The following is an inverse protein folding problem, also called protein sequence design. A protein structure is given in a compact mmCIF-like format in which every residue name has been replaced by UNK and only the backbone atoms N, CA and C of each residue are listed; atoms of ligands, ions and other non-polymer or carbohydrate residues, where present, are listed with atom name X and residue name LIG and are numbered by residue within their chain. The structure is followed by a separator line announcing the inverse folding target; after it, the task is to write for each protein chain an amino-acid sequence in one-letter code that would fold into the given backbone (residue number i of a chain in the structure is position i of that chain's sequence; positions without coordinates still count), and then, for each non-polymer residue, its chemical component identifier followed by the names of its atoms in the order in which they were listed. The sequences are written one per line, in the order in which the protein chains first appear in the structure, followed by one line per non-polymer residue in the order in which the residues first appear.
data_IF_432347702281
#
_entry.id   IF_432347702281
#
_cell.length_a   1.000
_cell.length_b   1.000
_cell.length_c   1.000
_cell.angle_alpha   90.00
_cell.angle_beta   90.00
_cell.angle_gamma   90.00
#
_symmetry.space_group_name_H-M   'P 1'
#
loop_
_entity.id
_entity.type
_entity.pdbx_description
1 polymer ?
#
# COMPACT_ATOMS: atom_id res chain seq x y z
N UNK A 1 -4.87 -0.39 6.39
CA UNK A 1 -4.48 0.60 5.87
C UNK A 1 -5.93 1.46 5.34
N UNK A 2 -5.99 2.64 6.21
CA UNK A 2 -7.16 3.16 6.23
C UNK A 2 -7.76 3.47 4.33
N UNK A 3 -6.25 4.04 3.96
CA UNK A 3 -6.60 4.78 2.66
C UNK A 3 -6.77 3.47 1.45
N UNK A 4 -6.86 2.28 1.93
CA UNK A 4 -7.03 0.67 1.39
C UNK A 4 -8.64 0.85 1.30
N UNK A 5 -8.79 0.74 2.79
CA UNK A 5 -10.49 0.59 3.35
C UNK A 5 -11.00 1.92 2.68
N UNK A 6 -10.67 3.11 2.46
CA UNK A 6 -11.48 3.60 1.70
C UNK A 6 -12.31 3.55 0.68
N UNK A 7 -10.66 3.44 -0.18
CA UNK A 7 -11.06 3.18 -1.89
C UNK A 7 -11.78 1.16 -1.90
N UNK A 8 -11.49 1.11 -1.18
CA UNK A 8 -12.42 -0.81 -1.34
C UNK A 8 -14.05 -0.30 -0.91
N UNK A 9 -14.23 0.20 0.11
CA UNK A 9 -15.97 1.09 0.66
C UNK A 9 -16.15 2.09 -0.69
N UNK A 10 -15.33 2.60 -1.06
CA UNK A 10 -15.96 3.45 -2.04
C UNK A 10 -15.70 2.88 -3.41
N UNK A 11 -15.86 1.76 -3.89
CA UNK A 11 -15.89 1.12 -4.95
C UNK A 11 -16.88 -0.11 -4.53
N UNK A 12 -18.00 0.01 -2.99
CA UNK A 12 -18.91 -0.94 -2.29
C UNK A 12 -18.23 -2.25 -2.33
N UNK A 13 -16.97 -2.22 -1.65
CA UNK A 13 -16.35 -3.71 -0.98
C UNK A 13 -16.62 -3.90 0.14
N UNK A 14 -17.73 -3.48 0.87
CA UNK A 14 -17.92 -3.65 2.52
C UNK A 14 -17.83 -4.45 2.98
N UNK A 15 -17.85 -6.32 2.52
CA UNK A 15 -17.98 -7.41 2.61
C UNK A 15 -16.31 -7.95 2.65
N UNK A 16 -15.51 -7.05 2.04
CA UNK A 16 -14.05 -8.05 1.37
C UNK A 16 -13.26 -7.55 2.86
N UNK A 17 -12.85 -8.75 2.95
CA UNK A 17 -11.11 -8.80 3.88
C UNK A 17 -9.92 -8.70 3.26
N UNK A 18 -9.27 -7.81 3.32
CA UNK A 18 -7.62 -7.35 2.67
C UNK A 18 -6.97 -7.55 3.84
N UNK A 19 -5.55 -8.23 3.50
CA UNK A 19 -4.90 -8.56 4.00
C UNK A 19 -3.42 -8.32 3.02
N UNK A 20 -3.12 -7.54 4.30
CA UNK A 20 -1.62 -6.42 3.31
C UNK A 20 -0.59 -7.02 3.78
N UNK A 21 0.27 -7.76 3.06
CA UNK A 21 1.19 -8.84 2.94
C UNK A 21 2.82 -7.80 2.76
N UNK A 22 3.70 -8.89 3.83
CA UNK A 22 5.18 -8.75 3.95
C UNK A 22 5.85 -9.68 3.17
N UNK A 23 6.70 -9.35 2.57
CA UNK A 23 7.68 -10.16 1.91
C UNK A 23 8.99 -10.49 2.51
N UNK A 24 9.31 -9.38 4.18
CA UNK A 24 10.46 -8.87 4.85
C UNK A 24 10.61 -10.70 4.58
N UNK A 25 9.94 -11.27 5.55
CA UNK A 25 10.14 -12.57 6.44
C UNK A 25 9.21 -14.01 5.83
N UNK A 26 9.95 -15.09 5.97
CA UNK A 26 9.22 -16.33 5.29
C UNK A 26 8.00 -16.36 6.47
N UNK A 27 8.37 -16.28 7.85
CA UNK A 27 7.43 -16.11 8.82
C UNK A 27 6.05 -14.91 8.77
N UNK A 28 6.47 -14.08 7.85
CA UNK A 28 5.30 -13.18 8.06
C UNK A 28 4.39 -13.63 6.58
N UNK A 29 4.96 -14.64 5.73
CA UNK A 29 4.29 -14.67 4.55
C UNK A 29 3.41 -16.05 5.00
N UNK A 30 4.05 -16.90 6.03
CA UNK A 30 3.51 -18.08 6.42
C UNK A 30 1.95 -17.42 7.34
N UNK A 31 2.26 -16.49 8.70
CA UNK A 31 1.38 -16.02 9.28
C UNK A 31 0.09 -15.75 8.38
N UNK A 32 0.22 -14.89 7.19
CA UNK A 32 -0.90 -14.41 6.31
C UNK A 32 -1.23 -15.01 5.69
N UNK A 33 -0.73 -16.53 5.02
CA UNK A 33 -1.32 -17.38 4.63
C UNK A 33 -2.21 -18.19 5.74
N UNK A 34 -2.18 -18.47 7.06
CA UNK A 34 -2.65 -18.95 8.39
C UNK A 34 -4.10 -18.29 8.25
N UNK A 35 -3.48 -16.76 8.72
CA UNK A 35 -4.61 -15.37 8.62
C UNK A 35 -5.91 -16.14 7.72
N UNK A 36 -5.39 -16.13 6.10
CA UNK A 36 -6.21 -16.09 4.89
C UNK A 36 -7.22 -17.15 5.11
N UNK A 37 -6.42 -18.21 5.27
CA UNK A 37 -7.43 -19.64 5.77
C UNK A 37 -8.09 -19.63 6.97
N UNK A 38 -8.08 -19.10 8.03
CA UNK A 38 -8.84 -19.07 8.66
C UNK A 38 -10.12 -18.08 8.85
N UNK A 39 -9.99 -16.74 8.26
CA UNK A 39 -10.84 -15.93 6.99
C UNK A 39 -11.68 -16.71 7.02
N UNK A 40 -11.41 -17.43 5.64
CA UNK A 40 -12.34 -17.80 4.71
C UNK A 40 -12.53 -19.27 5.90
N UNK A 41 -12.19 -19.46 6.18
CA UNK A 41 -13.26 -20.52 7.16
C UNK A 41 -14.20 -19.72 8.05
N UNK A 42 -14.38 -18.55 8.73
CA UNK A 42 -14.73 -17.73 9.91
C UNK A 42 -15.95 -17.09 8.70
N UNK A 43 -15.44 -16.60 7.44
CA UNK A 43 -16.59 -15.84 6.91
C UNK A 43 -16.59 -16.33 5.25
N UNK A 44 -17.33 -17.54 5.28
CA UNK A 44 -17.45 -18.29 3.95
C UNK A 44 -17.71 -17.55 2.28
N UNK A 45 -18.58 -16.50 2.74
CA UNK A 45 -18.48 -15.35 1.71
C UNK A 45 -18.54 -14.50 1.48
N UNK A 46 -17.61 -13.67 2.57
CA UNK A 46 -16.57 -12.65 2.36
C UNK A 46 -15.87 -12.95 1.55
N UNK A 47 -15.42 -11.79 0.32
CA UNK A 47 -14.46 -11.39 -0.86
C UNK A 47 -13.09 -11.26 0.10
N UNK A 48 -12.27 -12.04 -0.06
CA UNK A 48 -10.51 -11.54 0.51
C UNK A 48 -9.71 -11.21 -1.09
N UNK A 49 -8.80 -10.71 -0.62
CA UNK A 49 -8.36 -9.54 -1.51
C UNK A 49 -6.96 -9.91 -0.52
N UNK A 50 -6.00 -10.07 -1.29
CA UNK A 50 -4.60 -10.09 -0.60
C UNK A 50 -3.70 -9.24 -1.62
N UNK A 51 -3.26 -8.26 -1.06
CA UNK A 51 -1.80 -7.25 -1.22
C UNK A 51 -0.90 -7.32 -0.87
N UNK A 52 0.15 -6.52 -1.15
CA UNK A 52 1.35 -5.92 -0.12
C UNK A 52 2.06 -6.40 -0.90
N UNK A 53 3.40 -6.19 -0.20
CA UNK A 53 4.99 -6.84 -0.85
C UNK A 53 5.18 -8.33 -1.39
N UNK A 54 4.33 -8.97 -0.45
CA UNK A 54 4.69 -10.46 -0.85
C UNK A 54 3.60 -10.77 -2.26
N UNK A 55 2.41 -10.00 -2.18
CA UNK A 55 1.53 -10.07 -3.78
C UNK A 55 2.00 -9.75 -4.71
N UNK A 56 2.74 -8.86 -4.30
CA UNK A 56 3.53 -7.69 -5.60
C UNK A 56 4.63 -8.43 -6.26
N UNK A 57 5.48 -9.13 -5.30
CA UNK A 57 6.91 -9.90 -5.92
C UNK A 57 6.66 -11.66 -6.53
N UNK A 58 5.18 -12.17 -5.79
CA UNK A 58 4.82 -13.30 -6.06
C UNK A 58 3.37 -13.31 -6.23
N UNK A 59 2.83 -12.69 -7.34
CA UNK A 59 1.04 -12.67 -7.01
C UNK A 59 0.52 -14.20 -7.01
N UNK A 60 1.45 -14.93 -8.29
CA UNK A 60 0.66 -16.40 -8.51
C UNK A 60 0.79 -17.07 -7.51
N UNK A 61 1.51 -16.74 -6.43
CA UNK A 61 1.69 -17.75 -5.48
C UNK A 61 0.16 -17.91 -4.12
N UNK A 62 -0.43 -16.28 -4.12
CA UNK A 62 -1.53 -15.91 -3.87
C UNK A 62 -2.66 -16.13 -4.48
N UNK A 63 -2.95 -16.29 -5.72
CA UNK A 63 -3.33 -16.14 -6.93
C UNK A 63 -4.13 -17.91 -6.86
N UNK A 64 -3.19 -18.47 -6.76
CA UNK A 64 -3.10 -19.89 -6.01
C UNK A 64 -3.88 -20.91 -5.48
N UNK A 65 -4.09 -19.65 -4.38
CA UNK A 65 -4.76 -20.26 -2.58
C UNK A 65 -6.49 -20.13 -3.20
N UNK A 66 -7.30 -21.50 -2.91
CA UNK A 66 -8.08 -21.22 -2.96
C UNK A 66 -9.33 -20.53 -2.59
N UNK A 67 -8.41 -19.90 -0.88
CA UNK A 67 -9.07 -18.90 0.01
C UNK A 67 -9.14 -17.56 -1.14
N UNK A 68 -8.76 -17.44 -1.69
CA UNK A 68 -8.01 -16.04 -2.24
C UNK A 68 -8.79 -15.97 -3.57
N UNK A 69 -9.55 -14.31 -3.42
CA UNK A 69 -10.99 -14.15 -4.66
C UNK A 69 -10.19 -13.11 -5.44
N UNK A 70 -9.28 -12.40 -4.99
CA UNK A 70 -8.13 -11.31 -5.91
C UNK A 70 -6.87 -10.86 -5.14
N UNK A 71 -6.08 -10.98 -6.07
CA UNK A 71 -4.70 -10.09 -5.83
C UNK A 71 -4.40 -8.44 -6.47
N UNK A 72 -4.08 -7.66 -5.38
CA UNK A 72 -3.90 -6.59 -5.77
C UNK A 72 -2.56 -6.05 -5.63
N UNK A 73 -2.07 -5.38 -6.64
CA UNK A 73 -0.53 -4.64 -6.63
C UNK A 73 -0.73 -3.51 -5.67
N UNK A 74 1.28 -3.35 -5.06
CA UNK A 74 1.22 -2.30 -3.66
C UNK A 74 0.67 -0.77 -4.46
N UNK A 75 1.00 -0.51 -5.58
CA UNK A 75 -0.16 0.61 -6.58
C UNK A 75 -1.25 0.58 -6.30
N UNK A 76 -1.46 -0.39 -7.14
CA UNK A 76 -2.85 -0.15 -7.79
C UNK A 76 -4.13 -0.03 -6.51
N UNK A 77 -3.62 -0.69 -5.22
CA UNK A 77 -4.46 -0.93 -3.89
C UNK A 77 -4.68 0.36 -3.39
N UNK A 78 -4.00 1.64 -4.23
CA UNK A 78 -3.87 3.17 -3.69
C UNK A 78 -4.90 4.00 -4.66
N UNK A 79 -5.17 3.10 -5.71
CA UNK A 79 -6.21 3.88 -7.13
C UNK A 79 -7.59 3.34 -7.15
N UNK A 80 -8.70 4.72 -7.04
CA UNK A 80 -9.62 3.62 -7.21
C UNK A 80 -10.24 2.84 -8.30
N UNK A 81 -9.57 3.26 -9.69
CA UNK A 81 -9.66 2.17 -10.93
C UNK A 81 -9.70 1.02 -10.48
N UNK A 82 -8.82 0.36 -9.82
CA UNK A 82 -8.62 -0.91 -9.47
C UNK A 82 -9.40 -1.80 -8.34
N UNK A 83 -10.34 -1.26 -7.39
CA UNK A 83 -11.12 -1.78 -6.41
C UNK A 83 -12.68 -1.39 -7.44
N UNK A 84 -12.65 -0.85 -7.98
CA UNK A 84 -13.89 -0.47 -9.11
C UNK A 84 -13.71 -2.04 -9.69
N UNK A 85 -12.92 -2.35 -10.65
CA UNK A 85 -12.74 -3.45 -11.32
C UNK A 85 -12.88 -4.49 -10.54
N UNK A 86 -12.26 -4.64 -9.26
CA UNK A 86 -12.51 -5.39 -8.36
C UNK A 86 -14.04 -5.92 -8.16
N UNK A 87 -14.85 -4.63 -8.09
CA UNK A 87 -15.97 -4.95 -7.66
C UNK A 87 -16.85 -5.13 -8.47
N UNK A 88 -16.27 -5.36 -10.18
CA UNK A 88 -17.20 -5.96 -11.44
C UNK A 88 -16.89 -7.46 -11.13
N UNK A 89 -15.63 -8.00 -10.59
CA UNK A 89 -15.14 -9.35 -10.92
C UNK A 89 -14.84 -9.15 -12.48
N UNK A 90 -14.15 -7.81 -13.21
CA UNK A 90 -13.18 -8.23 -14.20
C UNK A 90 -11.84 -8.99 -14.25
N UNK A 91 -11.25 -9.00 -13.30
CA UNK A 91 -9.91 -9.56 -13.00
C UNK A 91 -9.55 -10.07 -11.49
N UNK A 92 -9.20 -11.40 -11.77
CA UNK A 92 -8.69 -11.91 -10.70
C UNK A 92 -7.47 -11.28 -9.76
N UNK A 93 -6.37 -10.78 -10.47
CA UNK A 93 -5.08 -10.21 -10.65
C UNK A 93 -5.04 -9.05 -11.15
N UNK A 94 -4.87 -7.44 -10.14
CA UNK A 94 -4.71 -6.61 -10.62
C UNK A 94 -3.33 -6.09 -10.30
N UNK A 95 -1.98 -6.22 -11.20
CA UNK A 95 -0.99 -5.93 -10.91
C UNK A 95 -0.63 -4.60 -11.79
N UNK A 96 0.22 -3.54 -11.82
CA UNK A 96 1.13 -3.11 -12.42
C UNK A 96 2.63 -2.96 -12.06
N UNK A 97 3.44 -3.12 -13.30
CA UNK A 97 4.95 -3.12 -12.78
C UNK A 97 5.42 -2.22 -11.88
N UNK A 98 5.62 -1.98 -10.69
CA UNK A 98 5.78 -1.00 -9.61
C UNK A 98 7.17 -0.33 -10.23
N UNK A 99 8.30 -1.06 -11.00
CA UNK A 99 9.81 -0.06 -11.80
C UNK A 99 9.37 0.68 -12.55
N UNK A 100 8.41 0.62 -13.00
CA UNK A 100 7.91 1.79 -14.64
C UNK A 100 6.94 3.16 -13.28
N UNK A 101 6.69 2.45 -12.11
CA UNK A 101 5.78 3.91 -11.67
C UNK A 101 6.76 4.78 -11.18
N UNK A 102 6.91 6.20 -11.36
CA UNK A 102 7.31 7.39 -11.62
C UNK A 102 7.19 8.22 -10.42
N UNK A 103 5.77 8.31 -10.25
CA UNK A 103 4.96 9.09 -9.17
C UNK A 103 4.81 8.79 -8.02
N UNK A 104 4.74 9.49 -6.73
CA UNK A 104 4.59 8.66 -5.29
C UNK A 104 2.67 9.42 -5.16
N UNK A 105 2.11 8.40 -5.29
CA UNK A 105 0.61 8.59 -4.33
C UNK A 105 0.67 9.44 -3.20
N UNK A 106 0.50 10.66 -2.72
CA UNK A 106 1.00 11.22 -1.48
C UNK A 106 -0.64 10.84 -0.93
N UNK A 107 -0.79 9.78 -0.26
CA UNK A 107 -2.18 9.48 0.94
C UNK A 107 -2.64 10.56 1.70
N UNK A 108 -3.43 11.41 0.78
CA UNK A 108 -4.65 11.91 1.39
C UNK A 108 -5.86 11.65 2.32
N UNK A 109 -5.42 11.22 3.67
CA UNK A 109 -6.71 11.18 4.31
C UNK A 109 -6.91 12.06 5.36
N UNK A 110 -7.72 12.27 5.12
CA UNK A 110 -8.91 13.97 5.42
C UNK A 110 -8.34 13.36 7.07
N UNK A 111 -8.77 12.51 7.86
CA UNK A 111 -8.32 12.78 8.85
C UNK A 111 -8.18 11.21 9.24
N UNK A 112 -7.21 10.92 10.25
CA UNK A 112 -7.06 9.27 11.57
C UNK A 112 -8.30 9.44 12.50
N UNK A 113 -9.39 9.06 12.00
CA UNK A 113 -10.60 9.26 13.49
C UNK A 113 -10.30 8.26 14.66
N UNK A 114 -10.01 9.07 15.70
CA UNK A 114 -9.21 8.61 16.83
C UNK A 114 -8.05 8.26 17.20
N UNK A 115 -6.94 9.01 16.24
CA UNK A 115 -6.23 8.97 16.35
C UNK A 115 -5.45 10.20 16.70
N UNK A 116 -4.52 10.23 17.54
CA UNK A 116 -3.72 11.43 18.39
C UNK A 116 -2.28 11.45 17.06
N UNK A 117 -1.79 10.71 16.94
CA UNK A 117 -0.81 10.65 15.45
C UNK A 117 -1.49 10.20 14.37
N UNK A 118 -0.80 11.08 13.45
CA UNK A 118 -1.01 10.71 11.92
C UNK A 118 0.33 10.21 11.75
N UNK A 119 0.27 9.17 10.36
CA UNK A 119 1.74 8.75 9.47
C UNK A 119 1.86 9.50 8.13
N UNK A 120 2.13 10.14 7.61
CA UNK A 120 2.48 10.82 6.70
C UNK A 120 3.57 10.04 5.88
N UNK A 121 3.26 9.55 4.92
CA UNK A 121 4.34 8.68 3.82
C UNK A 121 4.98 10.18 2.72
N UNK A 122 6.13 10.17 2.70
CA UNK A 122 6.47 11.29 1.81
C UNK A 122 7.48 10.75 0.79
N UNK A 123 8.00 9.42 1.04
CA UNK A 123 8.81 8.95 0.19
C UNK A 123 8.55 7.26 0.41
N UNK A 124 8.79 6.68 -0.59
CA UNK A 124 8.23 5.47 -1.33
C UNK A 124 9.29 4.41 -2.70
N UNK A 125 9.62 3.43 -2.05
CA UNK A 125 11.10 2.83 -2.65
C UNK A 125 11.93 3.20 -2.40
N UNK A 126 12.98 2.47 -3.37
CA UNK A 126 14.49 2.40 -2.91
C UNK A 126 15.17 2.18 -3.89
N UNK A 127 16.55 3.04 -4.20
CA UNK A 127 17.31 2.84 -5.84
C UNK A 127 18.73 2.08 -5.01
N UNK A 128 18.84 1.47 -3.73
CA UNK A 128 19.56 0.65 -3.57
C UNK A 128 19.21 -0.70 -3.77
N UNK A 129 20.62 -1.55 -4.38
CA UNK A 129 20.47 -3.05 -4.75
C UNK A 129 21.35 -3.72 -3.75
N UNK A 130 20.95 -3.69 -2.46
CA UNK A 130 21.86 -4.51 -1.42
C UNK A 130 21.17 -6.44 -1.49
N UNK A 131 22.22 -6.79 -1.39
CA UNK A 131 22.06 -8.26 -1.83
C UNK A 131 21.13 -8.78 -1.26
N UNK A 132 20.64 -8.79 0.13
CA UNK A 132 19.61 -9.51 0.70
C UNK A 132 18.12 -8.77 0.46
N UNK A 133 18.17 -7.48 0.18
CA UNK A 133 17.12 -6.92 0.51
C UNK A 133 15.69 -6.51 -0.95
N UNK A 134 14.70 -7.13 -0.17
CA UNK A 134 13.50 -7.98 -1.25
C UNK A 134 12.53 -6.39 -1.89
N UNK A 135 12.77 -4.96 -0.97
CA UNK A 135 12.43 -4.26 -1.00
C UNK A 135 11.48 -3.30 -2.16
N UNK A 136 12.97 -2.94 -3.25
CA UNK A 136 12.96 -2.65 -4.44
C UNK A 136 11.71 -3.26 -5.19
N UNK A 137 11.91 -4.35 -5.13
CA UNK A 137 10.91 -5.60 -5.94
C UNK A 137 9.47 -5.96 -5.44
N UNK A 138 9.41 -5.05 -4.48
CA UNK A 138 7.75 -4.53 -3.72
C UNK A 138 7.53 -3.41 -3.19
N UNK A 139 8.48 -2.73 -3.54
CA UNK A 139 8.12 -1.16 -3.77
C UNK A 139 8.27 -0.30 -4.71
N UNK A 140 9.04 -0.97 -5.54
CA UNK A 140 9.82 -0.10 -6.60
C UNK A 140 10.99 0.73 -6.52
N UNK A 141 11.33 1.61 -7.37
CA UNK A 141 12.32 2.90 -7.19
C UNK A 141 11.75 3.69 -6.85
N UNK A 142 13.18 4.82 -6.39
CA UNK A 142 12.88 5.98 -5.17
C UNK A 142 12.15 6.74 -5.83
N UNK A 143 10.68 7.29 -5.16
CA UNK A 143 9.76 8.48 -5.60
C UNK A 143 9.57 9.28 -4.46
N UNK A 144 9.55 10.38 -4.28
CA UNK A 144 9.55 11.27 -3.31
C UNK A 144 8.16 12.35 -3.23
N UNK A 145 7.59 12.22 -2.86
CA UNK A 145 6.26 13.41 -2.84
C UNK A 145 7.26 14.95 -2.40
N UNK A 146 6.59 15.45 -3.39
CA UNK A 146 7.10 17.09 -3.62
C UNK A 146 7.05 18.19 -2.27
N UNK A 147 7.31 18.53 -1.95
CA UNK A 147 7.41 19.37 -0.88
C UNK A 147 6.24 20.17 -0.40
N UNK A 148 5.38 20.83 -1.50
CA UNK A 148 4.08 21.27 -1.19
C UNK A 148 3.32 20.48 -1.16
N UNK A 149 2.88 19.21 -2.08
CA UNK A 149 2.29 18.10 -1.03
C UNK A 149 2.07 17.49 0.01
N UNK A 150 3.34 17.19 0.49
CA UNK A 150 3.57 17.29 2.16
C UNK A 150 3.44 18.47 2.91
N UNK A 151 3.53 19.65 2.60
CA UNK A 151 2.91 20.92 3.64
C UNK A 151 1.03 20.48 3.37
N UNK A 152 0.58 20.54 2.06
CA UNK A 152 -1.06 20.46 2.00
C UNK A 152 -1.50 19.04 3.01
N UNK A 153 -0.82 17.77 2.79
CA UNK A 153 -1.39 16.70 3.30
C UNK A 153 -0.98 16.87 5.33
N UNK A 154 -0.52 17.43 4.46
CA UNK A 154 0.21 18.04 7.05
C UNK A 154 -1.13 19.00 7.31
N UNK A 155 -1.22 20.09 6.77
CA UNK A 155 -2.27 20.84 6.97
C UNK A 155 -3.61 20.10 7.08
N UNK A 156 -3.73 19.40 6.08
CA UNK A 156 -5.33 18.48 5.80
C UNK A 156 -5.31 17.71 7.42
N UNK A 157 -4.00 16.66 7.81
CA UNK A 157 -4.09 16.10 9.33
C UNK A 157 -4.29 16.53 10.51
N UNK A 158 -3.81 18.07 10.42
CA UNK A 158 -3.85 19.10 11.69
C UNK A 158 -5.24 19.17 11.73
N UNK A 159 -5.65 20.14 10.38
CA UNK A 159 -6.98 20.33 10.59
C UNK A 159 -8.21 19.20 10.95
N UNK A 160 -7.94 17.98 10.44
CA UNK A 160 -8.50 17.06 11.08
C UNK A 160 -8.61 16.68 12.20
N UNK A 161 -7.68 17.06 12.99
CA UNK A 161 -7.42 16.84 14.91
C UNK A 161 -6.56 16.02 14.83
N UNK A 162 -5.65 15.57 14.27
CA UNK A 162 -4.00 15.37 14.45
C UNK A 162 -3.39 15.92 15.01
N UNK A 163 -2.25 15.75 16.34
CA UNK A 163 -1.77 16.38 17.43
C UNK A 163 -0.13 16.66 16.75
N UNK A 164 0.23 14.82 16.13
CA UNK A 164 0.98 14.58 15.82
C UNK A 164 1.59 13.97 14.44
N UNK A 165 2.34 14.61 13.65
CA UNK A 165 2.66 13.95 12.21
C UNK A 165 3.95 12.73 12.44
N UNK A 166 3.85 12.10 11.98
CA UNK A 166 5.23 11.08 11.75
C UNK A 166 5.89 11.22 10.36
N UNK A 167 6.49 11.50 9.58
CA UNK A 167 7.07 11.81 8.24
C UNK A 167 7.91 10.16 8.30
N UNK A 168 7.32 9.50 7.10
CA UNK A 168 7.66 7.89 6.70
C UNK A 168 8.56 7.97 5.10
N UNK A 169 9.15 7.12 4.73
CA UNK A 169 9.41 6.21 3.96
C UNK A 169 9.86 5.14 4.04
N UNK A 170 10.66 4.45 3.01
CA UNK A 170 11.07 2.90 2.89
C UNK A 170 12.73 3.37 3.10
N UNK A 171 13.24 5.07 2.40
CA UNK A 171 14.56 5.29 2.63
C UNK A 171 14.54 6.73 2.53
N UNK A 172 14.39 7.34 3.52
CA UNK A 172 14.09 8.90 3.61
C UNK A 172 15.06 9.08 3.77
N UNK A 173 16.32 9.49 3.70
CA UNK A 173 17.48 9.78 3.26
C UNK A 173 17.79 10.14 2.37
N UNK A 174 17.22 9.22 0.99
CA UNK A 174 17.32 9.60 -0.46
C UNK A 174 15.63 10.50 -0.76
N UNK A 175 14.56 11.20 0.24
CA UNK A 175 14.05 12.15 0.16
C UNK A 175 14.64 13.18 -1.09
N UNK A 176 13.62 13.08 -1.88
CA UNK A 176 14.23 14.62 -2.96
C UNK A 176 14.94 14.24 -3.97
N UNK A 177 15.97 13.13 -3.68
CA UNK A 177 16.98 13.00 -5.21
C UNK A 177 16.32 12.79 -6.93
N UNK A 178 15.13 12.40 -6.64
CA UNK A 178 13.75 12.18 -8.11
C UNK A 178 13.74 13.48 -7.97
N UNK A 179 13.76 14.43 -7.30
CA UNK A 179 12.78 15.93 -7.59
C UNK A 179 13.98 16.72 -8.04
N UNK A 180 12.91 17.70 -8.64
CA UNK A 180 13.91 18.63 -9.62
C UNK A 180 14.89 19.48 -8.42
N UNK A 181 15.89 19.88 -8.53
CA UNK A 181 16.61 20.82 -7.45
C UNK A 181 17.28 19.93 -6.47
N UNK A 182 16.92 18.53 -6.40
CA UNK A 182 17.33 17.50 -5.78
C UNK A 182 17.43 18.37 -4.15
N UNK A 183 16.24 18.54 -3.48
CA UNK A 183 16.22 18.74 -1.98
C UNK A 183 16.11 17.81 -1.21
N UNK A 184 16.95 18.14 -0.11
CA UNK A 184 16.93 17.67 0.80
C UNK A 184 15.81 17.69 2.28
N UNK A 185 15.46 16.32 2.88
CA UNK A 185 14.50 16.82 3.70
C UNK A 185 14.23 17.47 4.94
N UNK A 186 15.90 17.87 5.59
CA UNK A 186 16.60 18.34 6.83
C UNK A 186 18.06 18.62 6.38
#
# INVERSE_FOLDING_TARGET
SEVVRDQASGAGLNDAIIFNTCAVTAEAERQARQAIRRARRENPDARIVVTGCAAQIAPDNWDAMPEVDHVVGNHDKLTAPAWQALAKGDAPVILSDVMQIRETATHMLDAFSGHTRGFLQVQQGCDHRCTFCIIPYGRGNNRSAGAHQIVDAAARLVDGGVAEIVLTGVDITSWGSNLPGRPRLG
#
